data_IF_750790438069
#
_entry.id   IF_750790438069
#
_cell.length_a   1.000
_cell.length_b   1.000
_cell.length_c   1.000
_cell.angle_alpha   90.00
_cell.angle_beta   90.00
_cell.angle_gamma   90.00
#
_symmetry.space_group_name_H-M   'P 1'
#
loop_
_entity.id
_entity.type
_entity.pdbx_description
1 polymer ?
#
# COMPACT_ATOMS: atom_id res chain seq x y z
N UNK A 1 10.39 4.60 3.84
CA UNK A 1 10.34 4.50 2.30
C UNK A 1 8.88 5.17 1.66
N UNK A 2 8.84 5.69 0.80
CA UNK A 2 7.64 6.47 -0.01
C UNK A 2 7.73 6.04 -1.28
N UNK A 3 6.86 4.95 -1.44
CA UNK A 3 6.07 4.45 -3.21
C UNK A 3 6.12 5.09 -4.26
N UNK A 4 5.45 6.51 -4.04
CA UNK A 4 5.08 6.72 -5.34
C UNK A 4 3.73 6.37 -5.60
N UNK A 5 3.57 6.31 -6.67
CA UNK A 5 2.69 5.57 -7.85
C UNK A 5 3.29 4.09 -8.77
N UNK A 6 3.85 3.27 -7.41
CA UNK A 6 4.58 2.45 -8.16
C UNK A 6 3.52 0.76 -8.49
N UNK A 7 4.03 0.23 -9.50
CA UNK A 7 4.05 -1.12 -9.76
C UNK A 7 4.77 -2.11 -8.98
N UNK A 8 4.01 -3.50 -9.04
CA UNK A 8 5.23 -4.33 -8.56
C UNK A 8 6.31 -4.85 -8.63
N UNK A 9 7.35 -5.36 -8.49
CA UNK A 9 8.81 -5.50 -8.78
C UNK A 9 9.83 -6.22 -7.84
N UNK A 10 10.76 -6.89 -8.27
CA UNK A 10 11.47 -7.66 -7.37
C UNK A 10 12.41 -6.88 -6.36
N UNK A 11 12.22 -5.86 -6.87
CA UNK A 11 13.59 -4.52 -6.23
C UNK A 11 13.14 -4.21 -4.82
N UNK A 12 11.98 -4.38 -4.36
CA UNK A 12 11.45 -4.37 -3.10
C UNK A 12 12.31 -5.18 -2.51
N UNK A 13 12.61 -6.86 -2.81
CA UNK A 13 12.69 -7.64 -2.04
C UNK A 13 14.21 -7.16 -1.69
N UNK A 14 14.82 -6.83 -2.71
CA UNK A 14 16.63 -6.28 -2.52
C UNK A 14 16.81 -5.40 -1.79
N UNK A 15 15.99 -4.06 -1.66
CA UNK A 15 15.45 -3.38 -1.10
C UNK A 15 15.34 -3.83 0.43
N UNK A 16 14.77 -4.50 0.67
CA UNK A 16 14.21 -5.09 2.09
C UNK A 16 15.61 -5.61 2.88
N UNK A 17 16.23 -6.52 1.75
CA UNK A 17 17.32 -7.25 2.28
C UNK A 17 18.32 -6.20 2.71
N UNK A 18 18.64 -5.42 1.82
CA UNK A 18 20.05 -4.27 2.20
C UNK A 18 19.73 -3.24 3.15
N UNK A 19 18.35 -2.92 3.29
CA UNK A 19 18.34 -1.71 4.30
C UNK A 19 17.34 -2.12 5.12
N UNK A 20 16.52 -3.12 4.91
CA UNK A 20 15.29 -3.65 5.83
C UNK A 20 15.90 -4.21 7.51
N UNK A 21 15.33 -4.17 8.58
CA UNK A 21 13.44 -3.81 8.61
C UNK A 21 13.37 -2.25 7.92
N UNK A 22 12.35 -2.07 7.24
CA UNK A 22 12.09 -0.62 7.20
C UNK A 22 11.08 -0.05 8.08
N UNK A 23 11.02 1.41 9.30
CA UNK A 23 10.14 1.65 9.88
C UNK A 23 8.78 1.56 9.18
N UNK A 24 8.64 2.60 8.14
CA UNK A 24 7.06 2.63 7.57
C UNK A 24 7.27 3.40 6.20
N UNK A 25 6.45 2.68 5.55
CA UNK A 25 6.42 2.54 4.32
C UNK A 25 4.75 3.31 3.79
N UNK A 26 5.17 4.17 2.72
CA UNK A 26 4.29 4.98 1.88
C UNK A 26 3.95 4.01 0.82
N UNK A 27 2.63 3.54 0.15
CA UNK A 27 2.73 2.42 -1.19
C UNK A 27 1.48 2.99 -1.60
N UNK A 28 1.38 2.98 -2.84
CA UNK A 28 -0.46 3.25 -3.63
C UNK A 28 -0.65 2.31 -3.07
N UNK A 29 -2.46 2.23 -3.32
CA UNK A 29 -3.16 0.88 -2.95
C UNK A 29 -4.67 1.51 -4.20
N UNK A 30 -4.55 2.41 -5.16
CA UNK A 30 -5.59 2.75 -5.27
C UNK A 30 -5.20 2.88 -7.02
N UNK A 31 -6.31 2.71 -8.69
CA UNK A 31 -5.96 3.06 -9.47
C UNK A 31 -4.97 1.70 -10.36
N UNK A 32 -5.72 0.67 -9.60
CA UNK A 32 -5.29 -0.41 -10.31
C UNK A 32 -6.06 -1.25 -11.51
N UNK A 33 -7.62 -0.80 -11.35
CA UNK A 33 -8.52 -1.95 -11.98
C UNK A 33 -9.16 -1.13 -13.41
N UNK A 34 -8.35 -1.36 -14.58
CA UNK A 34 -8.87 -0.88 -15.99
C UNK A 34 -9.33 -1.80 -16.39
N UNK A 35 -10.12 -2.86 -16.31
CA UNK A 35 -11.03 -4.03 -16.79
C UNK A 35 -12.37 -3.26 -17.43
N UNK A 36 -12.60 -3.42 -18.42
CA UNK A 36 -12.01 -4.43 -19.86
C UNK A 36 -11.33 -3.83 -20.59
N UNK A 37 -10.65 -2.24 -20.27
CA UNK A 37 -10.02 -1.66 -21.23
C UNK A 37 -8.62 -2.22 -21.47
N UNK A 38 -8.28 -2.91 -19.98
CA UNK A 38 -7.47 -3.92 -20.66
C UNK A 38 -7.97 -5.28 -19.70
N UNK A 39 -6.93 -6.14 -20.32
CA UNK A 39 -7.47 -7.69 -20.38
C UNK A 39 -7.22 -8.27 -18.73
N UNK A 40 -6.56 -7.75 -17.68
CA UNK A 40 -6.34 -8.09 -16.55
C UNK A 40 -6.89 -7.51 -15.69
N UNK A 41 -8.14 -8.49 -15.21
CA UNK A 41 -9.04 -8.15 -13.92
C UNK A 41 -7.91 -8.00 -12.64
N UNK A 42 -7.12 -9.01 -12.19
CA UNK A 42 -6.55 -9.38 -10.58
C UNK A 42 -5.14 -8.52 -10.55
N UNK A 43 -4.48 -8.57 -11.72
CA UNK A 43 -2.96 -7.78 -12.17
C UNK A 43 -3.14 -6.03 -12.30
N UNK A 44 -2.76 -5.46 -11.25
CA UNK A 44 -2.14 -4.06 -11.71
C UNK A 44 -1.12 -4.39 -12.56
N UNK A 45 -1.48 -3.38 -13.48
CA UNK A 45 -0.06 -2.97 -15.06
C UNK A 45 0.38 -1.74 -14.67
N UNK A 46 -0.04 -1.26 -13.79
CA UNK A 46 0.35 0.18 -13.74
C UNK A 46 0.94 0.57 -12.43
N UNK A 47 0.02 0.13 -11.04
CA UNK A 47 0.04 0.73 -10.04
C UNK A 47 -0.15 -0.58 -9.04
N UNK A 48 -0.02 -0.43 -7.95
CA UNK A 48 0.15 -1.20 -6.83
C UNK A 48 -1.83 -1.83 -6.43
N UNK A 49 -2.54 -3.19 -6.85
CA UNK A 49 -3.73 -3.14 -5.89
C UNK A 49 -3.15 -3.18 -4.38
N UNK A 50 -4.53 -3.20 -3.61
CA UNK A 50 -3.96 -3.16 -1.94
C UNK A 50 -3.00 -4.42 -1.34
N UNK A 51 -3.50 -5.59 -2.13
CA UNK A 51 -2.55 -6.91 -1.58
C UNK A 51 -1.55 -6.70 -2.19
N UNK A 52 -0.77 -6.43 -3.37
CA UNK A 52 0.47 -6.01 -3.75
C UNK A 52 1.20 -5.18 -3.03
N UNK A 53 0.19 -3.95 -2.40
CA UNK A 53 0.83 -3.49 -1.90
C UNK A 53 1.56 -3.42 -0.43
N UNK A 54 1.08 -4.58 0.11
CA UNK A 54 1.18 -5.53 1.33
C UNK A 54 2.38 -6.33 1.13
N UNK A 55 2.21 -6.87 0.08
CA UNK A 55 3.26 -8.45 -0.17
C UNK A 55 4.57 -6.97 -0.81
N UNK A 56 4.79 -5.97 -1.04
CA UNK A 56 5.38 -4.84 -0.91
C UNK A 56 6.09 -4.52 0.18
N UNK A 57 5.36 -4.19 1.02
CA UNK A 57 5.75 -3.85 2.46
C UNK A 57 5.94 -5.02 2.72
N UNK A 58 5.64 -6.23 3.43
CA UNK A 58 6.05 -7.26 3.62
C UNK A 58 7.81 -7.44 3.10
N UNK A 59 7.79 -7.60 1.26
CA UNK A 59 9.12 -8.02 1.18
C UNK A 59 10.20 -6.72 1.61
N UNK A 60 9.84 -5.49 1.99
CA UNK A 60 10.41 -4.71 2.57
C UNK A 60 10.81 -4.89 3.98
N UNK A 61 10.33 -5.69 4.66
CA UNK A 61 10.59 -5.74 5.75
C UNK A 61 9.55 -4.79 6.80
N UNK A 62 9.02 -3.93 6.45
CA UNK A 62 8.05 -2.98 7.07
C UNK A 62 7.83 -3.30 8.06
N UNK A 63 7.60 -2.81 9.35
CA UNK A 63 7.07 -2.22 10.55
C UNK A 63 5.99 -2.02 10.51
N UNK A 64 5.84 -0.93 9.45
CA UNK A 64 4.31 0.00 9.15
C UNK A 64 4.00 -0.07 8.03
N UNK A 65 2.63 0.35 7.16
CA UNK A 65 2.57 0.65 6.10
C UNK A 65 1.38 1.60 5.94
N UNK A 66 1.54 2.58 5.39
CA UNK A 66 0.16 3.68 4.69
C UNK A 66 -0.29 3.23 3.39
N UNK A 67 -1.43 3.06 3.00
CA UNK A 67 -2.11 3.06 2.28
C UNK A 67 -2.30 4.33 1.41
N UNK A 68 -1.84 4.61 0.58
CA UNK A 68 -2.07 6.44 -0.22
C UNK A 68 -2.29 6.07 -1.40
N UNK A 69 -2.86 6.94 -2.60
CA UNK A 69 -3.24 7.31 -3.83
C UNK A 69 -4.26 6.50 -3.86
N UNK A 70 -5.85 7.10 -2.93
CA UNK A 70 -6.87 6.66 -3.14
C UNK A 70 -8.01 7.18 -2.80
N UNK A 71 -9.30 7.39 -3.25
CA UNK A 71 -10.05 8.31 -2.80
C UNK A 71 -10.49 9.38 -3.36
N UNK A 72 -9.17 10.27 -4.06
CA UNK A 72 -9.45 11.50 -4.53
C UNK A 72 -10.00 11.71 -6.03
N UNK A 73 -9.63 11.18 -6.48
CA UNK A 73 -9.81 11.25 -7.93
C UNK A 73 -10.55 9.81 -8.53
N UNK A 74 -11.10 9.42 -9.83
CA UNK A 74 -11.58 8.57 -10.02
C UNK A 74 -10.59 8.14 -11.38
N UNK A 75 -9.84 7.77 -11.19
CA UNK A 75 -8.82 7.22 -11.86
C UNK A 75 -9.12 5.81 -12.77
N UNK A 76 -9.85 5.04 -12.34
CA UNK A 76 -10.20 3.70 -12.72
C UNK A 76 -11.31 3.36 -12.19
N UNK A 77 -11.70 1.56 -12.65
CA UNK A 77 -13.14 1.19 -11.96
C UNK A 77 -13.39 0.44 -11.20
N UNK A 78 -12.69 0.58 -10.33
CA UNK A 78 -12.36 0.00 -8.87
C UNK A 78 -13.65 1.12 -8.07
N UNK A 79 -14.64 0.70 -7.58
CA UNK A 79 -15.12 1.68 -6.40
C UNK A 79 -14.17 2.22 -5.57
N UNK A 80 -14.59 3.41 -5.13
CA UNK A 80 -14.05 4.80 -4.56
C UNK A 80 -13.28 4.35 -3.45
N UNK A 81 -14.29 3.15 -2.73
CA UNK A 81 -13.97 2.80 -0.95
C UNK A 81 -13.53 1.18 -1.28
N UNK A 82 -13.05 0.51 -2.52
CA UNK A 82 -12.68 -0.70 -2.25
C UNK A 82 -11.55 -0.66 -1.95
N UNK A 83 -9.74 0.00 -2.31
CA UNK A 83 -8.87 0.02 -2.13
C UNK A 83 -8.88 0.44 -0.65
N UNK A 84 -9.24 1.35 0.41
CA UNK A 84 -9.10 1.03 1.65
C UNK A 84 -9.35 0.02 2.77
N UNK A 85 -10.56 -0.36 2.04
CA UNK A 85 -11.43 -1.63 2.56
C UNK A 85 -10.26 -3.30 2.14
N UNK A 86 -10.32 -3.59 1.22
CA UNK A 86 -9.43 -4.51 0.64
C UNK A 86 -8.11 -4.73 1.60
N UNK A 87 -7.57 -3.50 1.44
CA UNK A 87 -6.28 -2.90 2.28
C UNK A 87 -6.14 -3.39 4.07
N UNK A 88 -7.32 -3.27 4.43
CA UNK A 88 -7.50 -3.39 5.65
C UNK A 88 -7.89 -4.90 5.98
N UNK A 89 -8.31 -5.75 4.97
CA UNK A 89 -8.88 -6.46 5.26
C UNK A 89 -7.93 -7.71 4.94
N UNK A 90 -7.30 -7.45 3.65
CA UNK A 90 -6.31 -8.18 4.04
C UNK A 90 -4.17 -8.37 4.47
N UNK A 91 -4.21 -7.15 5.39
CA UNK A 91 -3.28 -6.74 6.35
C UNK A 91 -2.84 -7.88 6.96
N UNK A 92 -3.89 -8.81 8.16
CA UNK A 92 -2.96 -10.29 7.84
C UNK A 92 -2.31 -11.44 7.55
N UNK A 93 -3.25 -11.03 6.43
CA UNK A 93 -2.98 -12.50 5.97
C UNK A 93 -0.99 -11.75 5.29
N UNK A 94 -0.66 -10.40 5.14
CA UNK A 94 0.66 -10.37 4.89
C UNK A 94 1.64 -10.02 6.04
N UNK A 95 0.96 -10.61 7.32
CA UNK A 95 1.32 -10.50 8.39
C UNK A 95 1.33 -9.02 9.22
N UNK A 96 0.63 -8.30 8.95
CA UNK A 96 0.58 -7.24 9.51
C UNK A 96 -0.54 -6.48 10.74
N UNK A 97 -0.74 -6.52 11.51
CA UNK A 97 -1.69 -6.14 12.46
C UNK A 97 -2.50 -4.91 11.70
N UNK A 98 -3.74 -5.14 12.36
CA UNK A 98 -5.06 -3.60 11.96
C UNK A 98 -3.78 -2.78 12.49
N UNK A 99 -3.23 -2.05 13.40
CA UNK A 99 -2.48 -0.97 14.06
C UNK A 99 -1.26 -0.58 12.53
N UNK A 100 -0.86 -1.97 12.33
CA UNK A 100 0.50 -2.09 11.23
C UNK A 100 0.34 -1.08 10.03
N UNK A 101 -1.25 -1.73 9.48
CA UNK A 101 -1.73 -1.26 8.19
C UNK A 101 -2.88 -0.24 7.88
N UNK A 102 -2.03 0.85 7.70
CA UNK A 102 -2.70 2.45 8.46
C UNK A 102 -3.42 2.75 7.07
N UNK A 103 -4.40 3.37 6.77
CA UNK A 103 -5.32 4.48 6.25
C UNK A 103 -5.68 5.53 6.75
N UNK A 104 -5.08 6.57 6.54
CA UNK A 104 -5.93 7.88 6.81
C UNK A 104 -6.97 7.97 5.79
N UNK A 105 -8.41 9.02 6.70
CA UNK A 105 -9.35 9.70 5.86
C UNK A 105 -8.31 10.48 5.13
N UNK A 106 -9.03 11.46 3.82
CA UNK A 106 -8.16 12.65 3.51
C UNK A 106 -8.30 13.69 4.62
N UNK A 107 -7.45 14.56 4.40
CA UNK A 107 -7.30 15.64 5.18
C UNK A 107 -7.14 14.97 6.46
N UNK A 108 -6.78 13.76 6.84
CA UNK A 108 -6.34 13.72 8.21
C UNK A 108 -4.87 13.48 8.58
N UNK A 109 -3.86 13.67 9.49
CA UNK A 109 -2.61 13.74 9.49
C UNK A 109 -2.42 13.07 10.62
N UNK A 110 -0.73 12.68 10.98
CA UNK A 110 -0.48 11.80 12.15
C UNK A 110 1.32 12.51 12.32
N UNK A 111 1.49 12.22 13.29
CA UNK A 111 2.99 12.50 14.00
C UNK A 111 3.93 11.38 13.55
N UNK A 112 4.98 11.36 12.44
CA UNK A 112 6.05 10.86 12.21
C UNK A 112 6.44 9.80 14.17
N UNK A 113 6.49 10.67 15.04
CA UNK A 113 7.43 10.56 16.29
C UNK A 113 6.15 9.73 16.95
N UNK A 114 5.22 9.62 17.44
CA UNK A 114 4.00 9.07 17.34
C UNK A 114 3.46 7.50 16.71
N UNK A 115 3.57 8.03 15.41
CA UNK A 115 3.75 6.68 14.27
C UNK A 115 4.87 5.45 14.57
N UNK A 116 6.49 5.94 14.64
CA UNK A 116 7.54 5.03 15.08
C UNK A 116 7.80 4.74 16.42
N UNK A 117 6.90 5.26 17.49
CA UNK A 117 7.09 5.51 18.84
C UNK A 117 8.69 5.92 19.48
N UNK A 118 8.94 7.05 18.69
CA UNK A 118 9.89 7.80 19.18
C UNK A 118 9.56 8.73 20.44
N UNK A 119 10.12 8.61 21.50
CA UNK A 119 9.98 9.60 22.61
C UNK A 119 10.63 10.60 22.41
#
# INVERSE_FOLDING_TARGET
LFGCDTGVGDIYKDIGNKYGPIDLTFINIGAYNFYPIMPYKDKSVYHTNPEEALEIAKNLRSKKVIGMHWGTFVLSLEPIMEPPLRFKASAEKYGFKQEEAIIYKIGEFGSLKKLLNYN
#
